data_IF_320287947571
#
_entry.id   IF_320287947571
#
_cell.length_a   1.000
_cell.length_b   1.000
_cell.length_c   1.000
_cell.angle_alpha   90.00
_cell.angle_beta   90.00
_cell.angle_gamma   90.00
#
_symmetry.space_group_name_H-M   'P 1'
#
loop_
_entity.id
_entity.type
_entity.pdbx_description
1 polymer ?
#
# COMPACT_ATOMS: atom_id res chain seq x y z
N UNK A 1 -34.78 25.56 8.86
CA UNK A 1 -34.77 24.43 8.45
C UNK A 1 -34.42 24.28 7.33
N UNK A 2 -32.89 25.24 7.04
CA UNK A 2 -32.16 24.89 5.74
C UNK A 2 -30.97 24.12 5.91
N UNK A 3 -30.65 24.03 6.97
CA UNK A 3 -29.47 22.69 7.29
C UNK A 3 -29.11 20.98 6.74
N UNK A 4 -30.57 20.72 6.30
CA UNK A 4 -30.69 19.23 5.74
C UNK A 4 -30.72 18.92 4.50
N UNK A 5 -30.66 20.32 3.83
CA UNK A 5 -30.43 20.31 2.45
C UNK A 5 -28.32 20.51 1.76
N UNK A 6 -27.88 21.23 2.51
CA UNK A 6 -26.81 21.20 2.64
C UNK A 6 -25.90 19.31 2.94
N UNK A 7 -26.25 18.85 4.14
CA UNK A 7 -25.91 17.79 4.47
C UNK A 7 -25.93 16.82 3.18
N UNK A 8 -27.24 16.83 2.63
CA UNK A 8 -27.47 15.77 1.77
C UNK A 8 -26.85 15.88 0.35
N UNK A 9 -26.38 17.20 0.40
CA UNK A 9 -25.45 17.44 -1.32
C UNK A 9 -24.29 17.47 -1.10
N UNK A 10 -23.36 17.58 0.52
CA UNK A 10 -22.19 17.29 0.59
C UNK A 10 -22.22 15.70 0.84
N UNK A 11 -23.19 14.88 1.08
CA UNK A 11 -23.21 13.68 1.34
C UNK A 11 -22.68 12.56 -0.05
N UNK A 12 -23.88 13.61 -1.19
CA UNK A 12 -24.08 12.85 -2.89
C UNK A 12 -22.76 13.41 -3.08
N UNK A 13 -21.88 14.59 -2.77
CA UNK A 13 -20.76 14.80 -3.52
C UNK A 13 -19.86 13.69 -3.07
N UNK A 14 -19.29 13.22 -1.51
CA UNK A 14 -18.34 12.51 -1.19
C UNK A 14 -18.83 11.23 -1.63
N UNK A 15 -19.80 10.83 -2.16
CA UNK A 15 -20.36 9.25 -2.67
C UNK A 15 -19.95 9.65 -3.71
N UNK A 16 -19.83 10.60 -4.63
CA UNK A 16 -19.59 10.74 -6.20
C UNK A 16 -18.01 10.30 -6.24
N UNK A 17 -17.48 11.05 -5.29
CA UNK A 17 -16.23 11.36 -5.71
C UNK A 17 -15.44 9.72 -5.04
N UNK A 18 -16.36 9.12 -4.25
CA UNK A 18 -15.77 7.67 -3.87
C UNK A 18 -15.97 6.80 -4.85
N UNK A 19 -17.27 6.82 -5.50
CA UNK A 19 -17.56 5.81 -6.59
C UNK A 19 -16.00 6.10 -8.12
N UNK A 20 -15.91 7.27 -7.84
CA UNK A 20 -14.98 7.85 -9.17
C UNK A 20 -13.51 7.55 -8.86
N UNK A 21 -12.82 7.18 -7.69
CA UNK A 21 -11.85 7.36 -7.31
C UNK A 21 -11.96 5.84 -7.27
N UNK A 22 -12.84 4.79 -6.08
CA UNK A 22 -12.63 3.42 -6.81
C UNK A 22 -13.23 2.81 -7.83
N UNK A 23 -13.61 3.20 -8.60
CA UNK A 23 -14.10 2.88 -9.85
C UNK A 23 -13.04 2.77 -11.01
N UNK A 24 -12.79 3.79 -11.30
CA UNK A 24 -11.87 4.43 -11.80
C UNK A 24 -10.89 4.93 -12.12
N UNK A 25 -10.00 5.63 -10.83
CA UNK A 25 -8.46 6.26 -10.75
C UNK A 25 -8.38 4.65 -9.93
N UNK A 26 -8.31 4.43 -9.01
CA UNK A 26 -7.52 3.51 -8.45
C UNK A 26 -7.20 2.21 -9.51
N UNK A 27 -8.09 1.31 -10.07
CA UNK A 27 -7.70 0.77 -10.88
C UNK A 27 -6.76 1.30 -12.04
N UNK A 28 -7.19 1.97 -12.75
CA UNK A 28 -5.99 2.72 -13.51
C UNK A 28 -4.78 2.71 -13.30
N UNK A 29 -4.75 3.66 -12.09
CA UNK A 29 -3.16 3.81 -11.63
C UNK A 29 -2.33 2.44 -10.53
N UNK A 30 -3.40 1.52 -10.34
CA UNK A 30 -3.42 0.24 -10.42
C UNK A 30 -2.53 -0.52 -11.44
N UNK A 31 -3.10 -0.66 -12.26
CA UNK A 31 -2.91 -1.06 -13.71
C UNK A 31 -1.42 -0.33 -14.43
N UNK A 32 -1.33 0.89 -14.17
CA UNK A 32 -0.20 1.26 -14.71
C UNK A 32 1.40 0.95 -13.88
N UNK A 33 1.24 1.02 -12.06
CA UNK A 33 1.97 0.11 -11.40
C UNK A 33 2.56 -1.08 -11.97
N UNK A 34 1.64 -2.17 -12.13
CA UNK A 34 1.68 -3.20 -12.28
C UNK A 34 2.07 -3.44 -13.93
N UNK A 35 2.12 -2.99 -14.87
CA UNK A 35 2.52 -2.93 -15.92
C UNK A 35 4.17 -2.45 -15.62
N UNK A 36 4.36 -1.20 -15.35
CA UNK A 36 5.40 -0.75 -14.76
C UNK A 36 6.43 -1.47 -14.25
N UNK A 37 5.89 -1.97 -12.97
CA UNK A 37 7.01 -3.19 -12.64
C UNK A 37 7.11 -4.53 -14.02
N UNK A 38 5.75 -5.13 -14.20
CA UNK A 38 5.97 -5.93 -15.28
C UNK A 38 7.50 -5.91 -16.30
N UNK A 39 7.49 -4.49 -16.80
CA UNK A 39 8.35 -4.21 -17.84
C UNK A 39 9.57 -3.98 -17.37
N UNK A 40 10.03 -3.87 -16.44
CA UNK A 40 11.49 -3.86 -15.45
C UNK A 40 11.40 -5.12 -15.23
N UNK A 41 10.77 -6.12 -14.29
CA UNK A 41 11.29 -6.98 -13.58
C UNK A 41 12.05 -8.25 -14.37
N UNK A 42 12.31 -8.33 -15.45
CA UNK A 42 13.19 -8.96 -15.95
C UNK A 42 14.61 -8.33 -16.27
N UNK A 43 14.53 -6.81 -16.50
CA UNK A 43 15.43 -6.24 -16.62
C UNK A 43 16.77 -6.31 -15.04
N UNK A 44 15.95 -5.82 -13.94
CA UNK A 44 16.39 -5.88 -13.04
C UNK A 44 17.13 -7.05 -12.98
N UNK A 45 16.63 -8.69 -12.85
CA UNK A 45 17.08 -9.53 -12.94
C UNK A 45 18.37 -10.07 -13.26
N UNK A 46 18.32 -9.49 -14.31
CA UNK A 46 19.08 -9.32 -15.52
C UNK A 46 20.71 -8.69 -15.58
N UNK A 47 20.67 -7.42 -14.27
CA UNK A 47 21.56 -6.39 -13.94
C UNK A 47 22.15 -5.45 -14.49
N UNK A 48 20.54 -4.84 -15.23
CA UNK A 48 20.83 -3.78 -16.67
C UNK A 48 20.11 -2.61 -15.41
N UNK A 49 21.81 -1.58 -15.43
CA UNK A 49 21.58 -0.36 -14.86
C UNK A 49 20.26 0.85 -15.45
N UNK A 50 19.70 0.90 -14.68
CA UNK A 50 18.47 2.12 -15.48
C UNK A 50 19.05 3.54 -15.16
N UNK A 51 20.81 3.95 -15.21
CA UNK A 51 21.24 5.29 -15.54
C UNK A 51 21.20 5.61 -16.32
N UNK A 52 20.05 5.63 -17.12
CA UNK A 52 19.71 6.26 -18.37
C UNK A 52 18.44 7.02 -18.51
N UNK A 53 18.05 7.78 -19.32
CA UNK A 53 17.00 8.64 -19.76
C UNK A 53 15.63 7.49 -19.48
N UNK A 54 15.66 5.72 -19.73
CA UNK A 54 14.52 5.20 -19.56
C UNK A 54 14.40 5.72 -17.89
N UNK A 55 15.19 5.04 -17.02
CA UNK A 55 15.16 5.23 -15.43
C UNK A 55 14.66 6.38 -15.27
N UNK A 56 14.75 7.14 -15.85
CA UNK A 56 14.58 8.74 -15.39
C UNK A 56 12.91 9.07 -15.77
N UNK A 57 12.67 8.48 -16.81
CA UNK A 57 11.34 8.42 -17.17
C UNK A 57 10.43 7.71 -16.37
N UNK A 58 10.75 6.56 -16.25
CA UNK A 58 10.41 5.38 -14.94
C UNK A 58 10.08 6.32 -13.82
N UNK A 59 11.11 7.26 -13.04
CA UNK A 59 10.61 7.07 -11.94
C UNK A 59 9.73 8.84 -12.34
N UNK A 60 9.27 9.39 -13.16
CA UNK A 60 9.02 10.38 -13.70
C UNK A 60 7.43 10.17 -13.33
N UNK A 61 7.11 8.51 -13.78
CA UNK A 61 5.66 8.07 -13.89
C UNK A 61 5.07 7.09 -12.74
N UNK A 62 5.85 6.57 -11.96
CA UNK A 62 6.33 5.93 -10.82
C UNK A 62 5.74 6.30 -10.16
N UNK A 63 6.15 7.69 -9.37
CA UNK A 63 6.34 8.84 -8.48
C UNK A 63 4.60 9.61 -8.15
N UNK A 64 4.22 10.34 -9.38
CA UNK A 64 3.22 10.38 -9.19
C UNK A 64 2.18 9.35 -9.12
N UNK A 65 1.75 8.44 -10.01
CA UNK A 65 1.43 7.05 -9.80
C UNK A 65 1.19 6.83 -8.68
N UNK A 66 1.87 6.39 -7.80
CA UNK A 66 1.98 5.85 -6.39
C UNK A 66 1.15 7.02 -5.60
N UNK A 67 1.64 8.36 -5.59
CA UNK A 67 1.06 9.60 -4.88
C UNK A 67 -0.45 8.96 -5.02
N UNK A 68 -0.89 9.45 -6.27
CA UNK A 68 -2.73 9.05 -6.42
C UNK A 68 -2.79 7.83 -5.72
N UNK A 69 -2.06 6.64 -6.05
CA UNK A 69 -2.62 5.21 -5.34
C UNK A 69 -2.71 5.67 -3.61
N UNK A 70 -1.71 6.41 -3.10
CA UNK A 70 -2.01 6.47 -1.55
C UNK A 70 -2.71 7.45 -0.88
N UNK A 71 -3.41 8.46 -2.10
CA UNK A 71 -4.21 9.46 -1.76
C UNK A 71 -5.70 8.97 -2.00
N UNK A 72 -6.09 8.02 -2.97
CA UNK A 72 -7.41 7.31 -2.99
C UNK A 72 -7.48 6.17 -2.46
N UNK A 73 -6.39 5.42 -1.59
CA UNK A 73 -6.09 4.64 -0.43
C UNK A 73 -6.74 5.09 1.15
N UNK A 74 -6.22 5.92 1.10
CA UNK A 74 -6.37 7.03 2.26
C UNK A 74 -7.59 7.29 2.30
N UNK A 75 -8.28 7.85 1.54
CA UNK A 75 -9.56 8.83 1.25
C UNK A 75 -10.53 7.63 1.39
N UNK A 76 -10.40 6.18 1.09
CA UNK A 76 -11.36 5.12 0.86
C UNK A 76 -11.63 4.27 2.20
N UNK A 77 -10.58 4.46 2.51
CA UNK A 77 -9.95 3.72 3.71
C UNK A 77 -10.10 4.52 5.20
N UNK A 78 -10.48 5.96 5.03
CA UNK A 78 -11.24 6.81 5.33
C UNK A 78 -12.81 6.95 5.57
N UNK A 79 -13.37 6.84 4.17
CA UNK A 79 -15.01 6.80 4.39
C UNK A 79 -15.42 5.58 4.43
N UNK A 80 -14.35 4.22 4.36
CA UNK A 80 -15.63 3.49 4.19
C UNK A 80 -15.25 2.53 6.01
N UNK A 81 -13.82 3.11 6.79
CA UNK A 81 -13.34 2.32 7.77
C UNK A 81 -13.49 0.59 7.23
N UNK A 82 -14.31 0.06 8.14
CA UNK A 82 -14.31 -1.59 7.69
C UNK A 82 -15.00 -1.95 6.63
N UNK A 83 -15.80 -1.10 6.39
CA UNK A 83 -16.40 -1.72 4.85
C UNK A 83 -15.14 -1.84 3.77
N UNK A 84 -14.24 -0.98 3.61
CA UNK A 84 -13.18 -1.29 3.13
C UNK A 84 -12.65 -2.93 2.90
N UNK A 85 -12.69 -3.56 1.83
CA UNK A 85 -11.87 -4.80 1.84
C UNK A 85 -11.37 -5.73 0.77
N UNK A 86 -10.80 -4.07 0.05
CA UNK A 86 -10.10 -4.31 -1.38
C UNK A 86 -8.75 -4.17 -1.31
N UNK A 87 -7.98 -5.79 -0.67
CA UNK A 87 -6.74 -6.10 -0.99
C UNK A 87 -5.80 -6.20 -2.43
N UNK A 88 -6.29 -6.01 -3.65
CA UNK A 88 -6.20 -6.22 -5.01
C UNK A 88 -4.99 -5.23 -5.01
N UNK A 89 -4.80 -4.16 -4.93
CA UNK A 89 -3.49 -3.22 -5.15
C UNK A 89 -2.15 -3.60 -4.43
N UNK A 90 -2.32 -4.34 -3.31
CA UNK A 90 -0.95 -5.32 -2.29
C UNK A 90 -0.15 -5.41 -3.43
N UNK A 91 -0.90 -6.73 -4.35
CA UNK A 91 0.04 -7.32 -4.97
C UNK A 91 1.04 -6.72 -5.83
N UNK A 92 0.72 -5.56 -6.59
CA UNK A 92 1.17 -4.52 -7.57
C UNK A 92 2.14 -4.07 -7.07
N UNK A 93 1.51 -3.31 -5.74
CA UNK A 93 2.60 -2.89 -5.15
C UNK A 93 3.76 -3.44 -4.37
N UNK A 94 3.70 -5.11 -4.12
CA UNK A 94 4.39 -5.46 -3.81
C UNK A 94 6.19 -5.96 -4.80
N UNK A 95 5.10 -6.58 -6.11
CA UNK A 95 5.84 -6.27 -7.24
C UNK A 95 6.56 -5.52 -7.74
N UNK A 96 6.24 -4.38 -7.39
CA UNK A 96 6.43 -2.95 -7.86
C UNK A 96 8.09 -2.32 -6.65
N UNK A 97 7.62 -3.05 -5.07
CA UNK A 97 8.82 -3.28 -4.71
C UNK A 97 9.99 -3.95 -4.77
N UNK A 98 9.36 -5.04 -5.06
CA UNK A 98 10.57 -6.15 -5.09
C UNK A 98 11.33 -5.76 -6.07
N UNK A 99 11.08 -5.41 -6.90
CA UNK A 99 11.32 -4.52 -8.13
C UNK A 99 12.76 -3.33 -7.60
N UNK A 100 12.23 -2.74 -6.85
CA UNK A 100 13.73 -1.47 -6.09
C UNK A 100 14.25 -2.16 -5.08
N UNK A 101 13.73 -3.36 -4.87
CA UNK A 101 14.96 -3.99 -3.88
C UNK A 101 15.93 -4.80 -4.80
N UNK A 102 15.37 -5.14 -6.15
CA UNK A 102 16.19 -5.49 -6.78
C UNK A 102 17.62 -4.71 -7.37
N UNK A 103 17.08 -3.69 -7.35
CA UNK A 103 18.28 -2.56 -7.86
C UNK A 103 19.44 -2.69 -7.28
N UNK A 104 20.39 -2.73 -8.06
CA UNK A 104 21.92 -2.63 -7.41
C UNK A 104 22.11 -1.02 -7.30
N UNK A 105 23.10 -0.54 -6.26
CA UNK A 105 23.08 0.94 -5.84
C UNK A 105 23.98 1.26 -7.19
N UNK A 106 23.70 2.79 -8.03
CA UNK A 106 24.39 3.52 -9.27
C UNK A 106 24.39 4.58 -8.09
N UNK A 107 25.32 5.00 -8.23
CA UNK A 107 26.07 6.83 -7.81
C UNK A 107 25.03 7.71 -8.21
N UNK A 108 23.63 7.87 -7.81
CA UNK A 108 22.69 9.02 -8.21
C UNK A 108 21.35 8.13 -8.00
N UNK A 109 21.09 7.72 -8.80
CA UNK A 109 19.65 6.69 -8.66
C UNK A 109 19.37 6.30 -7.49
N UNK A 110 20.52 5.59 -6.23
CA UNK A 110 19.83 5.35 -5.02
C UNK A 110 19.12 5.96 -4.82
N UNK A 111 18.79 7.61 -4.73
CA UNK A 111 18.03 8.30 -3.75
C UNK A 111 16.06 8.12 -4.06
N UNK A 112 15.98 7.80 -5.38
CA UNK A 112 14.54 7.86 -6.38
C UNK A 112 14.06 7.00 -5.88
N UNK A 113 15.18 5.32 -5.83
CA UNK A 113 14.70 4.00 -5.43
C UNK A 113 13.98 4.21 -4.01
N UNK A 114 14.80 4.52 -2.83
CA UNK A 114 14.39 4.89 -2.04
C UNK A 114 13.13 5.71 -2.01
N UNK A 115 13.31 6.71 -2.40
CA UNK A 115 11.84 7.25 -2.46
C UNK A 115 10.41 6.57 -2.96
N UNK A 116 10.65 5.64 -3.88
CA UNK A 116 9.37 4.76 -4.64
C UNK A 116 9.35 3.82 -2.98
N UNK A 117 10.09 3.05 -2.87
CA UNK A 117 10.30 2.48 -2.15
C UNK A 117 9.35 2.94 -0.54
N UNK A 118 9.87 4.29 -0.38
CA UNK A 118 8.90 4.47 0.90
C UNK A 118 7.93 4.97 0.75
N UNK A 119 7.41 5.48 -0.31
CA UNK A 119 5.75 5.83 -0.98
C UNK A 119 5.15 4.62 -0.89
N UNK A 120 5.68 3.49 -1.29
CA UNK A 120 5.16 2.04 -1.29
C UNK A 120 4.78 2.05 0.08
N UNK A 121 5.34 1.46 1.25
CA UNK A 121 5.64 1.09 2.34
C UNK A 121 4.47 2.41 2.98
N UNK A 122 4.53 3.98 3.03
CA UNK A 122 3.62 4.63 3.05
C UNK A 122 1.92 4.50 2.57
N UNK A 123 1.85 4.36 1.59
CA UNK A 123 0.83 3.51 0.72
C UNK A 123 0.02 2.07 1.67
N UNK A 124 0.83 1.35 1.75
CA UNK A 124 0.49 -0.01 2.32
C UNK A 124 0.39 0.25 3.65
N UNK A 125 0.93 1.15 4.61
CA UNK A 125 0.64 1.32 5.81
C UNK A 125 -0.77 2.39 6.25
N UNK A 126 -1.43 2.94 4.61
CA UNK A 126 -2.84 3.56 4.99
C UNK A 126 -3.56 1.96 4.82
N UNK A 127 -3.54 0.32 5.39
CA UNK A 127 -4.40 -0.71 5.59
C UNK A 127 -3.91 -1.11 7.05
N UNK A 128 -3.22 -0.25 7.79
CA UNK A 128 -2.81 -0.34 9.25
C UNK A 128 -3.50 1.13 10.35
N UNK A 129 -3.71 1.46 9.72
CA UNK A 129 -4.37 3.42 10.17
C UNK A 129 -5.35 2.94 10.80
N UNK A 130 -6.26 2.16 10.07
CA UNK A 130 -7.89 1.99 10.64
C UNK A 130 -8.12 1.84 12.25
N UNK A 131 -8.02 2.86 12.87
CA UNK A 131 -8.72 2.70 14.26
C UNK A 131 -9.99 1.94 14.35
N UNK A 132 -9.46 0.60 14.93
CA UNK A 132 -10.93 -0.05 15.01
C UNK A 132 -11.64 0.58 16.30
N UNK A 133 -12.75 0.89 16.28
CA UNK A 133 -13.77 1.31 17.50
C UNK A 133 -13.34 0.44 18.63
N UNK A 134 -13.02 0.97 19.96
CA UNK A 134 -12.33 0.38 21.04
C UNK A 134 -13.37 -1.23 21.46
N UNK A 135 -12.47 -1.99 21.11
CA UNK A 135 -13.08 -3.46 21.51
C UNK A 135 -13.74 -3.66 23.27
N UNK A 136 -14.54 -3.21 22.77
CA UNK A 136 -15.55 -3.58 24.13
C UNK A 136 -15.37 -5.15 24.72
N UNK A 137 -14.22 -5.64 25.77
CA UNK A 137 -14.00 -6.74 26.14
C UNK A 137 -15.64 -7.11 26.90
N UNK A 138 -16.09 -7.55 25.98
CA UNK A 138 -17.27 -8.30 26.95
C UNK A 138 -16.64 -9.76 27.00
N UNK A 139 -16.29 -9.87 28.34
CA UNK A 139 -15.85 -11.57 28.34
C UNK A 139 -16.30 -12.86 27.46
N UNK A 140 -16.98 -12.85 26.78
CA UNK A 140 -17.47 -13.74 25.61
C UNK A 140 -16.48 -13.78 24.40
N UNK A 141 -15.81 -15.03 24.82
CA UNK A 141 -14.94 -15.94 23.58
C UNK A 141 -15.34 -15.35 22.16
N UNK A 142 -15.45 -14.79 21.56
CA UNK A 142 -15.39 -14.33 19.93
C UNK A 142 -13.80 -13.62 19.40
N UNK A 143 -12.72 -13.56 20.49
CA UNK A 143 -11.98 -12.67 20.19
C UNK A 143 -11.31 -13.13 18.40
N UNK A 144 -11.18 -13.81 18.02
CA UNK A 144 -10.36 -14.56 16.87
C UNK A 144 -10.98 -14.21 15.60
N UNK A 145 -12.34 -13.86 15.84
CA UNK A 145 -13.35 -13.51 14.51
C UNK A 145 -12.48 -11.83 14.04
N UNK A 146 -12.67 -10.95 14.67
CA UNK A 146 -12.43 -9.87 14.74
C UNK A 146 -11.34 -9.41 14.36
N UNK A 147 -10.31 -10.00 14.85
CA UNK A 147 -8.93 -9.96 14.23
C UNK A 147 -8.71 -10.58 12.55
N UNK A 148 -9.06 -11.54 12.63
CA UNK A 148 -9.38 -12.18 11.25
C UNK A 148 -9.93 -11.11 10.01
N UNK A 149 -10.59 -10.22 10.40
CA UNK A 149 -11.59 -9.39 9.54
C UNK A 149 -10.81 -8.18 9.28
N UNK A 150 -9.64 -8.12 10.26
CA UNK A 150 -9.12 -6.55 10.40
C UNK A 150 -8.21 -6.31 9.21
N UNK A 151 -8.68 -5.42 8.32
CA UNK A 151 -7.74 -4.68 7.11
C UNK A 151 -6.48 -4.68 7.35
N UNK A 152 -5.61 -4.86 8.66
CA UNK A 152 -4.55 -4.71 8.98
C UNK A 152 -3.81 -6.38 8.47
N UNK A 153 -4.82 -7.18 9.13
CA UNK A 153 -4.69 -8.68 8.63
C UNK A 153 -4.97 -9.13 7.58
N UNK A 154 -6.14 -8.73 6.85
CA UNK A 154 -6.22 -9.09 4.77
C UNK A 154 -4.68 -8.65 4.42
N UNK A 155 -4.01 -7.58 4.84
CA UNK A 155 -2.96 -6.88 4.13
C UNK A 155 -2.03 -7.79 4.22
N UNK A 156 -1.49 -8.34 5.69
CA UNK A 156 -0.54 -9.38 5.60
C UNK A 156 -0.59 -10.94 5.16
N UNK A 157 -2.04 -11.35 5.15
CA UNK A 157 -2.21 -12.27 4.84
C UNK A 157 -1.91 -12.37 3.28
N UNK A 158 -2.08 -11.49 2.78
CA UNK A 158 -1.52 -11.11 1.34
C UNK A 158 -0.32 -10.86 0.41
N UNK A 159 0.43 -10.21 1.93
CA UNK A 159 1.83 -10.61 1.58
C UNK A 159 2.65 -11.86 1.87
N UNK A 160 2.24 -12.28 2.81
CA UNK A 160 2.64 -13.76 2.76
C UNK A 160 2.81 -14.53 1.59
N UNK A 161 1.13 -14.52 1.12
CA UNK A 161 0.52 -14.77 -0.31
C UNK A 161 1.65 -14.89 -1.16
N UNK A 162 1.90 -13.43 -1.45
CA UNK A 162 3.26 -12.74 -2.54
C UNK A 162 4.31 -13.73 -1.90
N UNK A 163 4.99 -13.32 -1.17
CA UNK A 163 5.71 -14.21 -0.48
C UNK A 163 6.20 -15.88 -1.04
N UNK A 164 5.38 -15.89 -0.83
CA UNK A 164 4.86 -17.90 -1.21
C UNK A 164 5.29 -17.70 -2.47
N UNK A 165 4.73 -16.95 -3.35
CA UNK A 165 4.72 -17.59 -4.52
C UNK A 165 6.46 -17.61 -5.42
N UNK A 166 6.91 -16.76 -5.28
CA UNK A 166 8.94 -16.77 -5.10
C UNK A 166 9.98 -16.99 -4.63
N UNK A 167 10.79 -17.39 -4.24
CA UNK A 167 11.64 -17.58 -3.89
C UNK A 167 12.42 -15.67 -3.41
N UNK A 168 12.37 -14.93 -4.28
CA UNK A 168 12.72 -13.54 -5.36
C UNK A 168 11.94 -12.76 -4.32
N UNK A 169 10.54 -12.96 -3.56
CA UNK A 169 9.81 -12.18 -2.90
C UNK A 169 10.20 -12.48 -1.79
N UNK A 170 11.29 -12.99 -1.24
CA UNK A 170 11.61 -13.06 0.47
C UNK A 170 12.13 -11.83 0.73
N UNK A 171 13.22 -10.99 0.47
CA UNK A 171 13.72 -10.12 0.81
C UNK A 171 12.63 -8.95 0.86
N UNK A 172 11.66 -8.76 -0.32
CA UNK A 172 10.88 -7.68 -0.27
C UNK A 172 9.97 -7.82 0.58
N UNK A 173 9.26 -9.23 0.90
CA UNK A 173 8.32 -9.57 1.92
C UNK A 173 9.06 -9.44 3.38
N UNK A 174 9.99 -9.78 3.53
CA UNK A 174 10.84 -9.20 5.08
C UNK A 174 11.04 -7.75 5.11
N UNK A 175 11.26 -7.44 4.25
CA UNK A 175 11.29 -5.75 4.30
C UNK A 175 10.42 -4.98 4.48
N UNK A 176 9.04 -5.60 4.07
CA UNK A 176 7.72 -4.40 3.55
C UNK A 176 7.29 -5.44 5.36
N UNK A 177 7.36 -6.58 6.01
CA UNK A 177 6.98 -6.95 7.19
C UNK A 177 7.32 -6.23 8.46
N UNK A 178 8.94 -5.76 7.63
CA UNK A 178 9.48 -5.11 9.19
C UNK A 178 9.32 -3.96 9.05
N UNK A 179 8.57 -2.85 7.90
CA UNK A 179 8.13 -1.58 8.14
C UNK A 179 6.71 -1.33 8.89
N UNK A 180 5.71 -2.40 8.48
CA UNK A 180 4.45 -2.32 8.97
C UNK A 180 4.13 -3.30 10.16
N UNK A 181 5.08 -3.91 10.59
CA UNK A 181 5.36 -4.00 12.28
C UNK A 181 5.16 -2.73 13.07
N UNK A 182 4.32 -2.42 13.64
CA UNK A 182 4.72 -1.72 14.87
C UNK A 182 5.99 -1.70 15.51
N UNK A 183 6.73 -0.93 15.60
CA UNK A 183 8.32 -1.23 15.88
C UNK A 183 8.24 -1.49 17.42
N UNK A 184 8.95 -2.61 18.17
CA UNK A 184 8.19 -3.06 19.55
C UNK A 184 8.22 -1.93 20.59
N UNK A 185 7.14 -2.43 21.50
CA UNK A 185 6.53 -1.12 22.57
C UNK A 185 7.96 -1.18 23.27
N UNK A 186 8.03 0.00 24.04
CA UNK A 186 8.75 0.66 24.66
C UNK A 186 9.84 -0.30 25.12
N UNK A 187 11.17 -0.31 24.52
CA UNK A 187 12.19 -1.23 25.33
C UNK A 187 12.60 -0.67 26.80
N UNK A 188 11.91 -0.47 28.26
CA UNK A 188 12.16 -0.61 29.06
C UNK A 188 14.06 -0.81 28.87
N UNK A 189 14.57 -0.40 28.17
CA UNK A 189 16.25 -0.60 28.57
C UNK A 189 16.44 -0.16 30.23
N UNK A 190 16.29 -0.94 31.22
CA UNK A 190 16.65 -0.68 32.49
C UNK A 190 18.09 -0.82 32.24
N UNK A 191 18.80 0.19 32.22
CA UNK A 191 20.12 0.44 33.01
C UNK A 191 20.14 0.47 34.09
#
# INVERSE_FOLDING_TARGET
MRFTGIFKEELKYKYAIMQALYFDILPVATQIIEKLAELHSLNWQQGISLNNRCGSIFYACVLPTLSIIKHCLCYLINCRKEEFRDTAIIYPLMKMYTVCCSMLPSSGVVSEVFIIQREIVAALLSFTQVEDPPVVINDDCEQPKAVRESLWTMALIEIMKFMGDAICNFVAGFGMLSELLPLPLPLQAKA
#
